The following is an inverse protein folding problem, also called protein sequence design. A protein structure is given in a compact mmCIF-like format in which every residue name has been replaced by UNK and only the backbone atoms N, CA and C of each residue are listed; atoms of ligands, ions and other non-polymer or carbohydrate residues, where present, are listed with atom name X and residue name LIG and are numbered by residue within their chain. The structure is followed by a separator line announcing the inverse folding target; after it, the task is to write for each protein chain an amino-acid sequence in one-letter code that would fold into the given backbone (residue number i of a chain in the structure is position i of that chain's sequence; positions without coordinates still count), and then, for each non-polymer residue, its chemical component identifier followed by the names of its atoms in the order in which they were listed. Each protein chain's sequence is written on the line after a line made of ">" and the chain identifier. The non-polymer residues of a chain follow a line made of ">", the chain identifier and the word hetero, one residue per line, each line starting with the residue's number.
data_IF_356167993345
#
_entry.id   IF_356167993345
#
_cell.length_a   1.000
_cell.length_b   1.000
_cell.length_c   1.000
_cell.angle_alpha   90.00
_cell.angle_beta   90.00
_cell.angle_gamma   90.00
#
_symmetry.space_group_name_H-M   'P 1'
#
loop_
_entity.id
_entity.type
_entity.pdbx_description
1 polymer ?
#
# COMPACT_ATOMS: atom_id res chain seq x y z
N UNK A 1 -49.81 -2.37 -29.43
CA UNK A 1 -48.60 -2.96 -29.93
C UNK A 1 -47.34 -1.44 -30.02
N UNK A 2 -46.68 -1.88 -28.75
CA UNK A 2 -46.21 -3.12 -27.79
C UNK A 2 -45.56 -2.05 -26.46
N UNK A 3 -45.84 -2.62 -25.48
CA UNK A 3 -45.42 -1.73 -23.86
C UNK A 3 -44.11 -2.36 -24.14
N UNK A 4 -42.84 -1.38 -23.65
CA UNK A 4 -41.68 -1.97 -22.86
C UNK A 4 -41.68 -1.32 -21.99
N UNK A 5 -41.96 -1.62 -20.63
CA UNK A 5 -41.44 -1.33 -19.48
C UNK A 5 -40.10 -2.39 -19.18
N UNK A 6 -39.11 -2.25 -18.65
CA UNK A 6 -38.74 -2.73 -17.73
C UNK A 6 -37.16 -1.87 -17.16
N UNK A 7 -37.06 -1.30 -16.10
CA UNK A 7 -35.82 -0.97 -15.61
C UNK A 7 -34.99 -2.40 -14.92
N UNK A 8 -34.05 -2.26 -14.68
CA UNK A 8 -33.11 -3.02 -14.22
C UNK A 8 -31.89 -2.05 -13.54
N UNK A 9 -31.95 -1.89 -12.31
CA UNK A 9 -30.93 -1.38 -11.37
C UNK A 9 -30.23 -2.49 -11.35
N UNK A 10 -28.86 -2.50 -11.49
CA UNK A 10 -27.92 -3.47 -10.52
C UNK A 10 -26.62 -2.64 -10.53
N UNK A 11 -26.48 -1.87 -9.31
CA UNK A 11 -25.39 -1.38 -8.49
C UNK A 11 -25.09 -2.93 -7.98
N UNK A 12 -24.08 -3.78 -8.58
CA UNK A 12 -23.19 -4.39 -7.61
C UNK A 12 -21.98 -4.35 -7.60
N UNK A 13 -21.10 -3.75 -6.73
CA UNK A 13 -19.63 -4.24 -6.60
C UNK A 13 -19.12 -5.45 -6.74
N UNK A 14 -18.82 -6.12 -7.72
CA UNK A 14 -18.18 -7.59 -7.53
C UNK A 14 -16.73 -7.19 -8.11
N UNK A 15 -15.68 -6.55 -6.94
CA UNK A 15 -14.27 -6.79 -7.18
C UNK A 15 -14.42 -8.27 -6.83
N UNK A 16 -14.34 -9.02 -8.05
CA UNK A 16 -13.55 -10.77 -8.49
C UNK A 16 -12.64 -10.32 -7.46
N UNK A 17 -12.96 -11.10 -6.02
CA UNK A 17 -11.80 -11.47 -5.00
C UNK A 17 -11.08 -12.84 -5.00
N UNK A 18 -10.29 -12.86 -6.59
CA UNK A 18 -9.48 -14.01 -7.28
C UNK A 18 -9.04 -15.01 -6.10
N UNK A 19 -9.04 -16.00 -5.71
CA UNK A 19 -8.23 -17.31 -4.66
C UNK A 19 -7.73 -17.66 -5.89
N UNK A 20 -6.62 -18.21 -5.71
CA UNK A 20 -5.83 -18.21 -4.21
C UNK A 20 -4.44 -18.47 -5.27
N UNK A 21 -3.42 -17.61 -4.00
CA UNK A 21 -1.82 -17.83 -4.48
C UNK A 21 -1.16 -16.50 -3.49
N UNK A 22 -2.24 -15.54 -2.94
CA UNK A 22 -1.91 -13.78 -3.17
C UNK A 22 -1.39 -13.05 -1.82
N UNK A 23 -0.14 -12.90 -2.03
CA UNK A 23 0.16 -11.63 -0.73
C UNK A 23 -0.34 -10.74 -1.29
N UNK A 24 -0.93 -10.44 -0.59
CA UNK A 24 -2.05 -8.97 -0.90
C UNK A 24 -0.50 -8.30 -1.46
N UNK A 25 -0.82 -6.97 -2.21
CA UNK A 25 -0.20 -6.26 -2.43
C UNK A 25 0.62 -5.35 -1.27
N UNK A 26 0.15 -5.15 -0.26
CA UNK A 26 0.62 -5.04 1.07
C UNK A 26 1.58 -5.59 1.47
N UNK A 27 1.59 -6.96 1.44
CA UNK A 27 2.41 -8.03 1.74
C UNK A 27 3.77 -8.32 0.96
N UNK A 28 3.48 -7.90 -0.48
CA UNK A 28 4.05 -7.81 -1.52
C UNK A 28 5.44 -6.29 -1.36
N UNK A 29 4.68 -5.34 -0.96
CA UNK A 29 5.36 -4.41 -1.07
C UNK A 29 6.32 -4.26 0.37
N UNK A 30 5.89 -4.86 1.58
CA UNK A 30 6.60 -4.79 2.79
C UNK A 30 7.70 -5.66 2.20
N UNK A 31 7.95 -6.61 1.08
CA UNK A 31 9.06 -7.85 1.07
C UNK A 31 10.12 -6.62 0.17
N UNK A 32 9.28 -6.15 -0.72
CA UNK A 32 10.02 -5.16 -1.38
C UNK A 32 11.05 -4.09 -1.02
N UNK A 33 10.13 -3.18 0.14
CA UNK A 33 10.98 -2.57 0.86
C UNK A 33 12.14 -3.12 1.66
N UNK A 34 11.75 -4.30 2.38
CA UNK A 34 12.92 -4.72 3.25
C UNK A 34 13.97 -5.37 2.71
N UNK A 35 13.47 -5.97 1.33
CA UNK A 35 14.65 -6.02 0.39
C UNK A 35 15.59 -5.31 -0.31
N UNK A 36 15.35 -4.32 0.01
CA UNK A 36 15.63 -3.18 -0.98
C UNK A 36 16.39 -2.10 -0.10
N UNK A 37 15.78 -2.21 0.76
CA UNK A 37 16.94 -1.75 2.38
C UNK A 37 17.83 -2.41 3.31
N UNK A 38 18.07 -4.27 2.79
CA UNK A 38 18.40 -4.90 3.04
C UNK A 38 17.98 -5.30 4.79
N UNK A 39 16.77 -4.82 4.94
CA UNK A 39 16.12 -4.82 6.56
C UNK A 39 14.76 -6.10 6.41
N UNK A 40 15.08 -7.18 6.67
CA UNK A 40 14.54 -8.61 6.69
C UNK A 40 13.86 -8.12 8.17
N UNK A 41 14.39 -7.71 9.09
CA UNK A 41 13.62 -7.82 10.28
C UNK A 41 12.43 -6.86 10.69
N UNK A 42 12.28 -5.93 9.95
CA UNK A 42 11.71 -4.90 9.74
C UNK A 42 10.06 -5.32 9.09
N UNK A 43 10.17 -6.61 8.41
CA UNK A 43 9.18 -6.69 7.52
C UNK A 43 7.20 -6.15 8.21
N UNK A 44 7.31 -6.91 9.44
CA UNK A 44 5.74 -6.91 9.97
C UNK A 44 5.48 -5.42 10.45
N UNK A 45 6.60 -4.46 10.44
CA UNK A 45 6.93 -2.86 10.74
C UNK A 45 6.20 -2.15 9.43
N UNK A 46 6.46 -2.82 8.54
CA UNK A 46 5.99 -1.94 6.98
C UNK A 46 4.72 -2.16 6.98
N UNK A 47 4.63 -4.11 6.47
CA UNK A 47 3.33 -4.44 6.54
C UNK A 47 2.15 -3.75 7.34
N UNK A 48 2.73 -3.23 8.61
CA UNK A 48 1.48 -2.72 9.57
C UNK A 48 1.19 -1.02 9.44
N UNK A 49 2.65 -0.51 8.45
CA UNK A 49 2.36 0.92 8.08
C UNK A 49 1.83 0.94 6.71
N UNK A 50 1.81 -0.03 5.82
CA UNK A 50 1.25 -0.07 4.44
C UNK A 50 0.12 -0.23 4.71
N UNK A 51 -0.67 -1.25 5.96
CA UNK A 51 -2.35 -1.69 6.14
C UNK A 51 -2.84 0.20 6.56
N UNK A 52 -2.16 0.89 7.21
CA UNK A 52 -2.51 1.77 7.95
C UNK A 52 -2.79 3.05 6.77
N UNK A 53 -1.68 3.28 6.00
CA UNK A 53 -1.75 4.39 5.12
C UNK A 53 -1.99 4.30 3.55
N UNK A 54 -2.18 2.82 3.30
CA UNK A 54 -2.67 2.21 2.25
C UNK A 54 -1.14 2.16 1.02
N UNK A 55 -1.48 1.13 0.03
CA UNK A 55 -0.45 0.92 -0.81
C UNK A 55 -0.16 1.71 -1.40
N UNK A 56 -0.63 3.09 -2.48
CA UNK A 56 -0.05 3.95 -2.97
C UNK A 56 0.08 5.19 -2.37
N UNK A 57 0.50 5.21 -1.16
CA UNK A 57 1.16 6.35 -0.22
C UNK A 57 2.35 6.00 0.51
N UNK A 58 2.20 4.12 0.75
CA UNK A 58 3.81 3.87 1.05
C UNK A 58 4.61 3.52 -0.42
N UNK A 59 4.12 3.45 -1.84
CA UNK A 59 4.62 3.36 -2.69
C UNK A 59 5.60 4.84 -2.76
N UNK A 60 4.63 5.68 -2.75
CA UNK A 60 5.34 7.03 -3.37
C UNK A 60 6.35 7.31 -2.08
N UNK A 61 6.36 7.23 -0.99
CA UNK A 61 7.01 7.39 0.34
C UNK A 61 8.56 6.29 0.21
N UNK A 62 8.40 5.15 -0.61
CA UNK A 62 9.13 4.04 -0.41
C UNK A 62 10.13 4.52 -1.63
N UNK A 63 9.50 5.42 -2.94
CA UNK A 63 10.08 6.05 -3.99
C UNK A 63 10.75 7.32 -3.77
N UNK A 64 10.52 7.71 -3.04
CA UNK A 64 10.90 9.59 -2.86
C UNK A 64 12.46 9.00 -2.07
N UNK A 65 12.35 8.11 -0.89
CA UNK A 65 13.31 7.66 0.02
C UNK A 65 14.39 7.03 -1.43
N UNK A 66 14.18 5.96 -2.12
CA UNK A 66 14.58 5.32 -2.73
C UNK A 66 15.38 6.24 -3.81
N UNK A 67 14.97 7.17 -4.23
CA UNK A 67 15.66 8.54 -4.95
C UNK A 67 17.03 9.41 -4.32
N UNK A 68 16.60 8.77 -2.97
CA UNK A 68 17.82 10.25 -2.39
C UNK A 68 18.79 9.32 -2.16
N UNK A 69 20.45 9.57 -2.80
CA UNK A 69 20.89 9.26 -2.42
C UNK A 69 22.40 9.54 -1.11
N UNK A 70 22.83 8.46 -1.05
CA UNK A 70 23.52 8.57 0.08
C UNK A 70 23.16 8.26 1.19
N UNK A 71 21.73 8.15 1.61
CA UNK A 71 20.97 7.85 2.87
C UNK A 71 21.68 6.42 3.78
N UNK A 72 21.88 6.45 5.15
CA UNK A 72 22.61 5.29 5.61
C UNK A 72 20.45 4.82 5.88
N UNK A 73 20.62 3.56 5.63
CA UNK A 73 19.48 2.84 6.01
C UNK A 73 18.64 2.52 7.61
N UNK A 74 19.18 3.06 8.25
CA UNK A 74 18.56 3.28 9.46
C UNK A 74 17.60 4.64 9.36
N UNK A 75 18.46 5.65 8.40
CA UNK A 75 17.74 6.84 7.99
C UNK A 75 16.31 6.42 7.18
N UNK A 76 16.44 5.69 6.13
CA UNK A 76 15.24 5.27 5.04
C UNK A 76 14.18 4.94 6.17
N UNK A 77 14.45 4.18 7.15
CA UNK A 77 13.34 3.45 8.23
C UNK A 77 12.75 4.63 8.98
N UNK A 78 13.43 5.51 9.66
CA UNK A 78 12.92 6.87 10.44
C UNK A 78 12.61 7.36 9.39
N UNK A 79 12.91 7.72 8.23
CA UNK A 79 12.21 8.83 7.03
C UNK A 79 10.37 7.83 6.60
N UNK A 80 10.88 6.65 6.39
CA UNK A 80 9.23 6.37 6.30
C UNK A 80 8.36 6.43 7.13
N UNK A 81 8.45 5.50 8.52
CA UNK A 81 8.01 5.68 9.38
C UNK A 81 7.34 7.53 9.64
N UNK A 82 8.54 8.49 9.51
CA UNK A 82 7.68 9.83 9.58
C UNK A 82 6.94 10.38 8.68
N UNK A 83 7.22 10.14 7.37
CA UNK A 83 6.31 10.58 6.35
C UNK A 83 5.04 9.38 6.59
N UNK A 84 4.97 8.47 7.15
CA UNK A 84 3.78 7.75 7.33
C UNK A 84 2.90 7.89 8.37
N UNK A 85 3.59 9.39 9.61
CA UNK A 85 2.32 9.33 10.55
C UNK A 85 2.48 10.69 10.01
N UNK A 86 2.47 11.95 8.83
CA UNK A 86 1.91 13.49 8.54
C UNK A 86 0.79 13.23 8.40
N UNK A 87 0.30 12.00 7.71
CA UNK A 87 -1.05 11.65 7.26
C UNK A 87 -2.25 12.17 7.97
N UNK A 88 -1.79 11.77 9.29
CA UNK A 88 -2.59 11.56 10.59
C UNK A 88 -2.41 12.58 11.28
N UNK A 89 -1.70 14.17 10.65
CA UNK A 89 -1.25 15.27 11.62
C UNK A 89 -2.44 16.57 10.83
N UNK A 90 -3.46 15.94 10.12
CA UNK A 90 -3.99 17.15 9.73
C UNK A 90 -5.97 16.73 10.68
N UNK A 91 -5.82 16.52 11.49
CA UNK A 91 -7.26 16.44 12.47
C UNK A 91 -7.19 17.56 13.54
#
# INVERSE_FOLDING_TARGET
>A
MEHISSGISHALAGKKKSSSKLHSEAHLLADEITRAWNEPKQFALYLGIIKRIGIARARSIFSDINQQAGLATTSRVKLFMWNARKDNSSL
#
